data_IF_782676786641
#
_entry.id   IF_782676786641
#
_cell.length_a   1.000
_cell.length_b   1.000
_cell.length_c   1.000
_cell.angle_alpha   90.00
_cell.angle_beta   90.00
_cell.angle_gamma   90.00
#
_symmetry.space_group_name_H-M   'P 1'
#
loop_
_entity.id
_entity.type
_entity.pdbx_description
1 polymer ?
#
# COMPACT_ATOMS: atom_id res chain seq x y z
N UNK A 1 -17.75 5.36 -9.00
CA UNK A 1 -16.38 5.65 -9.32
C UNK A 1 -15.74 4.27 -8.96
N UNK A 2 -14.81 4.22 -9.35
CA UNK A 2 -14.13 2.66 -9.52
C UNK A 2 -12.78 2.75 -8.06
N UNK A 3 -13.02 2.00 -7.63
CA UNK A 3 -12.45 1.81 -6.16
C UNK A 3 -10.73 1.33 -6.23
N UNK A 4 -9.78 1.68 -5.86
CA UNK A 4 -8.24 1.49 -6.24
C UNK A 4 -7.66 1.35 -5.02
N UNK A 5 -7.21 0.19 -4.34
CA UNK A 5 -6.39 0.34 -2.57
C UNK A 5 -5.06 -0.07 -3.15
N UNK A 6 -4.04 0.69 -2.47
CA UNK A 6 -2.76 0.49 -2.49
C UNK A 6 -2.67 0.00 -1.17
N UNK A 7 -1.62 -0.93 -1.16
CA UNK A 7 -1.17 -1.86 0.05
C UNK A 7 0.63 -1.77 0.18
N UNK A 8 0.96 -1.51 1.06
CA UNK A 8 2.30 -1.46 1.55
C UNK A 8 3.39 -1.11 2.11
N UNK A 9 4.20 -0.92 2.35
CA UNK A 9 5.30 -0.35 2.73
C UNK A 9 5.82 1.12 2.79
N UNK A 10 6.37 1.65 3.86
CA UNK A 10 6.96 3.23 3.62
C UNK A 10 6.76 3.98 2.04
N UNK A 11 6.95 2.88 1.10
CA UNK A 11 7.06 3.95 0.11
C UNK A 11 5.44 4.30 -0.64
N UNK A 12 4.89 2.70 0.11
CA UNK A 12 3.33 3.51 -0.20
C UNK A 12 3.10 4.87 0.75
N UNK A 13 3.21 4.29 1.74
CA UNK A 13 2.40 5.23 2.80
C UNK A 13 2.99 6.36 2.64
N UNK A 14 4.25 6.83 2.40
CA UNK A 14 4.11 8.37 2.06
C UNK A 14 3.94 9.56 3.00
N UNK A 15 4.43 8.84 4.22
CA UNK A 15 3.89 10.08 5.26
C UNK A 15 2.32 9.74 5.46
N UNK A 16 1.57 9.20 4.71
CA UNK A 16 0.06 9.72 4.93
C UNK A 16 -0.53 9.63 6.16
N UNK A 17 -0.61 8.76 7.42
CA UNK A 17 -0.41 8.70 8.24
C UNK A 17 -0.71 10.20 9.52
N UNK A 18 0.35 10.89 8.73
CA UNK A 18 1.19 12.27 9.44
C UNK A 18 0.76 13.38 8.73
N UNK A 19 0.00 13.38 7.75
CA UNK A 19 -0.17 14.61 6.86
C UNK A 19 -1.85 14.87 6.54
N UNK A 20 -2.28 15.95 5.86
CA UNK A 20 -3.38 16.04 5.79
C UNK A 20 -3.78 15.49 4.43
N UNK A 21 -2.57 15.09 3.58
CA UNK A 21 -2.87 14.40 2.06
C UNK A 21 -3.15 13.15 2.42
N UNK A 22 -4.62 12.52 2.41
CA UNK A 22 -5.03 11.33 2.80
C UNK A 22 -3.84 10.06 1.71
N UNK A 23 -3.18 10.57 0.70
CA UNK A 23 -2.44 9.87 -0.10
C UNK A 23 -0.99 9.60 0.22
N UNK A 24 -0.68 10.37 0.98
CA UNK A 24 0.52 10.94 1.04
C UNK A 24 1.25 11.86 0.35
N UNK A 25 2.70 12.19 0.44
CA UNK A 25 3.71 12.95 -0.62
C UNK A 25 4.36 11.90 -1.54
N UNK A 26 3.56 10.64 -1.73
CA UNK A 26 4.61 9.62 -2.90
C UNK A 26 3.87 9.07 -4.17
N UNK A 27 4.24 8.11 -4.69
CA UNK A 27 3.96 7.82 -5.51
C UNK A 27 1.81 8.10 -6.14
N UNK A 28 1.48 7.07 -4.44
CA UNK A 28 -0.04 7.12 -4.64
C UNK A 28 -0.73 8.13 -4.67
N UNK A 29 -0.21 9.44 -4.55
CA UNK A 29 -0.78 10.95 -4.95
C UNK A 29 -0.70 11.10 -6.10
N UNK A 30 0.88 10.90 -7.18
CA UNK A 30 1.09 11.13 -7.97
C UNK A 30 0.18 10.55 -9.28
N UNK A 31 -0.37 9.17 -8.92
CA UNK A 31 -0.75 8.14 -9.59
C UNK A 31 -2.43 8.51 -9.52
N UNK A 32 -3.16 9.22 -8.18
CA UNK A 32 -4.56 10.09 -8.17
C UNK A 32 -4.51 11.37 -9.11
N UNK A 33 -3.65 11.76 -9.43
CA UNK A 33 -3.36 13.27 -9.74
C UNK A 33 -3.32 12.74 -11.37
N UNK A 34 -2.81 11.89 -11.87
CA UNK A 34 -2.65 11.35 -12.97
C UNK A 34 -3.77 11.13 -13.74
N UNK A 35 -4.74 9.54 -13.12
CA UNK A 35 -5.51 9.30 -13.21
C UNK A 35 -7.03 10.43 -12.87
N UNK A 36 -6.67 11.15 -12.57
CA UNK A 36 -8.12 12.27 -12.39
C UNK A 36 -8.18 13.45 -13.23
N UNK A 37 -6.76 14.11 -12.76
CA UNK A 37 -6.59 15.06 -14.13
C UNK A 37 -6.83 14.75 -15.63
N UNK A 38 -6.77 13.20 -16.20
CA UNK A 38 -6.99 13.42 -17.42
C UNK A 38 -8.45 13.49 -17.90
N UNK A 39 -9.56 13.98 -17.43
CA UNK A 39 -11.17 13.65 -17.81
C UNK A 39 -12.05 14.84 -17.43
N UNK A 40 -11.13 15.67 -17.55
CA UNK A 40 -11.12 17.31 -17.74
C UNK A 40 -11.85 17.92 -16.16
N UNK A 41 -11.08 17.05 -15.15
CA UNK A 41 -10.97 17.26 -13.67
C UNK A 41 -12.23 16.70 -12.69
N UNK A 42 -13.03 15.43 -13.56
CA UNK A 42 -14.27 14.71 -13.09
C UNK A 42 -13.03 13.52 -12.34
N UNK A 43 -13.36 13.38 -11.14
CA UNK A 43 -12.94 12.47 -10.50
C UNK A 43 -13.49 10.90 -10.66
N UNK A 44 -12.52 10.41 -11.19
CA UNK A 44 -13.47 8.68 -11.77
C UNK A 44 -12.67 7.83 -10.61
N UNK A 45 -12.02 7.64 -10.49
CA UNK A 45 -11.47 7.18 -9.49
C UNK A 45 -11.16 7.25 -7.51
N UNK A 46 -12.04 6.23 -6.74
CA UNK A 46 -11.08 6.76 -5.75
C UNK A 46 -10.85 5.56 -4.99
N UNK A 47 -9.43 6.52 -4.86
CA UNK A 47 -8.23 5.52 -4.46
C UNK A 47 -7.65 6.20 -3.55
N UNK A 48 -7.25 4.80 -2.35
CA UNK A 48 -6.95 4.77 -1.03
C UNK A 48 -5.74 4.67 -0.39
N UNK A 49 -5.13 4.98 -0.10
CA UNK A 49 -3.49 4.86 0.80
C UNK A 49 -3.63 3.67 1.86
N UNK A 50 -3.47 2.63 1.86
CA UNK A 50 -2.91 1.91 3.28
C UNK A 50 -1.89 1.12 2.80
N UNK A 51 -0.54 1.97 2.54
CA UNK A 51 0.34 1.81 3.41
C UNK A 51 1.06 1.79 4.90
N UNK A 52 1.81 1.16 5.35
CA UNK A 52 2.44 1.40 6.26
C UNK A 52 3.83 1.01 6.65
N UNK A 53 4.30 2.78 7.30
CA UNK A 53 6.23 2.51 7.58
C UNK A 53 6.72 0.96 8.39
N UNK A 54 7.46 0.47 7.63
CA UNK A 54 8.05 -0.72 8.15
C UNK A 54 7.40 -2.37 7.88
N UNK A 55 6.31 -2.13 7.32
CA UNK A 55 5.61 -3.46 7.14
C UNK A 55 6.62 -4.36 6.31
N UNK A 56 6.66 -5.63 6.90
CA UNK A 56 6.83 -6.45 5.52
C UNK A 56 5.84 -7.33 4.96
N UNK A 57 5.55 -8.48 4.42
CA UNK A 57 4.62 -8.85 3.73
C UNK A 57 3.77 -9.80 5.23
N UNK A 58 3.98 -9.74 6.23
CA UNK A 58 3.20 -10.12 7.10
C UNK A 58 2.24 -8.85 7.96
N UNK A 59 2.85 -7.87 7.79
CA UNK A 59 2.11 -6.58 8.01
C UNK A 59 0.91 -6.56 7.27
N UNK A 60 1.33 -6.69 6.08
CA UNK A 60 0.25 -6.66 4.85
C UNK A 60 -0.99 -7.78 5.03
N UNK A 61 -0.48 -8.57 5.05
CA UNK A 61 -1.33 -9.86 5.35
C UNK A 61 -2.41 -9.91 7.05
N UNK A 62 -1.58 -9.28 7.89
CA UNK A 62 -2.33 -8.77 8.92
C UNK A 62 -3.59 -7.55 8.94
N UNK A 63 -3.59 -7.00 7.91
CA UNK A 63 -4.56 -5.81 7.82
C UNK A 63 -5.03 -6.07 6.31
N UNK A 64 -4.74 -6.96 5.80
CA UNK A 64 -5.90 -7.35 4.17
C UNK A 64 -6.97 -7.36 4.18
N UNK A 65 -7.83 -8.31 5.44
CA UNK A 65 -8.95 -8.32 5.51
C UNK A 65 -9.68 -7.12 6.27
N UNK A 66 -9.25 -6.25 6.69
CA UNK A 66 -9.80 -5.21 7.12
C UNK A 66 -9.65 -4.21 5.94
N UNK A 67 -8.60 -3.34 5.71
CA UNK A 67 -7.89 -2.56 5.19
C UNK A 67 -8.29 -2.86 3.71
N UNK A 68 -8.61 -4.02 3.02
CA UNK A 68 -8.80 -4.18 1.84
C UNK A 68 -10.01 -5.03 1.44
N UNK A 69 -10.05 -6.45 1.52
CA UNK A 69 -10.98 -7.72 1.09
C UNK A 69 -12.88 -7.05 1.73
N UNK A 70 -12.81 -6.74 2.70
CA UNK A 70 -14.09 -6.18 3.29
C UNK A 70 -14.12 -4.77 2.38
N UNK A 71 -13.62 -4.09 1.85
CA UNK A 71 -13.42 -2.68 1.50
C UNK A 71 -13.98 -3.01 -0.21
N UNK A 72 -13.81 -3.92 -0.62
CA UNK A 72 -13.93 -4.67 -1.76
C UNK A 72 -14.29 -3.09 -3.01
N UNK A 73 -12.81 -3.20 -3.57
CA UNK A 73 -11.95 -2.63 -4.49
C UNK A 73 -12.04 -3.26 -5.51
N UNK A 74 -12.00 -2.40 -6.74
CA UNK A 74 -12.28 -2.95 -8.08
C UNK A 74 -10.62 -3.13 -8.71
N UNK A 75 -9.59 -2.76 -8.04
CA UNK A 75 -8.53 -2.65 -8.08
C UNK A 75 -7.42 -2.63 -7.30
N UNK A 76 -6.39 -3.20 -6.61
CA UNK A 76 -5.48 -3.67 -5.54
C UNK A 76 -4.48 -3.78 -6.54
N UNK A 77 -3.15 -2.65 -5.70
CA UNK A 77 -2.23 -2.49 -5.65
C UNK A 77 -0.93 -2.97 -4.89
N UNK A 78 -0.21 -3.44 -4.95
CA UNK A 78 0.68 -4.33 -3.82
C UNK A 78 2.26 -3.90 -4.07
N UNK A 79 2.84 -2.85 -2.89
CA UNK A 79 4.11 -2.64 -3.53
C UNK A 79 4.74 -3.08 -2.21
N UNK A 80 5.39 -4.62 -1.62
CA UNK A 80 5.76 -4.88 -0.65
C UNK A 80 7.62 -6.13 -0.72
N UNK A 81 7.93 -5.83 -0.15
CA UNK A 81 9.23 -7.19 -0.07
C UNK A 81 10.50 -6.56 0.62
N UNK A 82 10.56 -5.18 0.22
CA UNK A 82 12.07 -4.57 0.77
C UNK A 82 12.36 -4.61 2.11
N UNK A 83 11.53 -4.43 2.76
CA UNK A 83 11.44 -4.47 4.33
C UNK A 83 11.90 -6.41 4.37
N UNK A 84 11.05 -7.37 4.20
CA UNK A 84 11.54 -8.70 4.42
C UNK A 84 12.64 -8.92 3.60
N UNK A 85 13.54 -8.27 2.38
CA UNK A 85 14.88 -8.46 2.33
C UNK A 85 15.71 -7.91 2.87
N UNK A 86 15.39 -6.57 3.76
CA UNK A 86 16.34 -5.82 4.62
C UNK A 86 16.34 -6.80 5.83
N UNK A 87 15.61 -7.58 6.52
CA UNK A 87 15.30 -8.52 8.07
C UNK A 87 16.23 -9.49 7.28
N UNK A 88 15.77 -10.18 6.28
CA UNK A 88 16.91 -11.26 5.83
C UNK A 88 18.48 -10.99 5.75
N UNK A 89 18.46 -10.16 5.13
CA UNK A 89 20.12 -9.60 5.09
C UNK A 89 20.45 -9.37 6.53
N UNK A 90 19.61 -8.69 7.57
CA UNK A 90 20.04 -8.79 8.89
C UNK A 90 20.19 -9.35 9.66
N UNK A 91 19.37 -10.56 9.75
CA UNK A 91 18.93 -11.75 10.60
C UNK A 91 19.12 -12.97 9.92
N UNK A 92 19.63 -13.11 9.19
CA UNK A 92 19.79 -14.10 7.77
C UNK A 92 18.96 -15.36 8.18
N UNK A 93 17.81 -14.90 8.07
CA UNK A 93 16.28 -15.81 8.13
C UNK A 93 15.26 -15.42 7.43
N UNK A 94 15.38 -16.85 6.43
CA UNK A 94 14.41 -16.46 5.30
C UNK A 94 13.10 -16.40 5.77
N UNK A 95 12.18 -15.61 4.35
CA UNK A 95 10.35 -15.59 5.04
C UNK A 95 9.99 -16.73 5.24
N UNK A 96 10.06 -17.74 5.16
CA UNK A 96 9.60 -19.10 5.96
C UNK A 96 9.90 -19.60 7.36
N UNK A 97 11.70 -19.26 7.85
CA UNK A 97 11.71 -18.74 9.24
C UNK A 97 11.18 -17.96 9.88
N UNK A 98 10.93 -16.70 8.94
CA UNK A 98 10.38 -16.13 9.69
C UNK A 98 8.51 -16.51 9.83
N UNK A 99 8.51 -17.35 9.73
CA UNK A 99 6.77 -18.47 10.21
C UNK A 99 5.76 -17.76 9.21
N UNK A 100 6.09 -17.34 7.12
CA UNK A 100 5.35 -16.44 6.64
C UNK A 100 4.73 -17.96 6.15
N UNK A 101 3.34 -17.84 6.81
CA UNK A 101 2.35 -19.10 6.56
C UNK A 101 1.62 -18.81 4.96
N UNK A 102 1.56 -19.12 3.92
CA UNK A 102 0.75 -19.19 2.20
C UNK A 102 -0.80 -19.13 2.59
#
# INVERSE_FOLDING_TARGET
>A
MKKIIFLGDSITDASYCFLENPLGNGYVNMVAEKLNDSDGGRKKYDIMNRGHDGFTIHGVKRILEKECILKRPDVVSILIGCNDVGVMMNTGKSLEEQQFEA
#
